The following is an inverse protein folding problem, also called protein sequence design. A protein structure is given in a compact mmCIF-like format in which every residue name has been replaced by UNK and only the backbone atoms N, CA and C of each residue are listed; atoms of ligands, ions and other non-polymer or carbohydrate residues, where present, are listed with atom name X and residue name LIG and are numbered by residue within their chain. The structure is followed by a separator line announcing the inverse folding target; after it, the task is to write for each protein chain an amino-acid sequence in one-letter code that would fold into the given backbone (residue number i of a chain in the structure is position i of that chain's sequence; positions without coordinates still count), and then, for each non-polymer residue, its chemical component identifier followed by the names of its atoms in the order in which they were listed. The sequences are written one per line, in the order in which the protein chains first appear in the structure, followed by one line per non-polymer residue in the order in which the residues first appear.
data_IF_493338368977
#
_entry.id   IF_493338368977
#
_cell.length_a   1.000
_cell.length_b   1.000
_cell.length_c   1.000
_cell.angle_alpha   90.00
_cell.angle_beta   90.00
_cell.angle_gamma   90.00
#
_symmetry.space_group_name_H-M   'P 1'
#
loop_
_entity.id
_entity.type
_entity.pdbx_description
1 polymer ?
#
# COMPACT_ATOMS: atom_id res chain seq x y z
N UNK A 1 -14.37 10.54 1.07
CA UNK A 1 -14.08 10.27 2.06
C UNK A 1 -13.03 9.70 2.21
N UNK A 2 -13.12 10.02 3.90
CA UNK A 2 -11.51 10.01 4.71
C UNK A 2 -11.12 8.55 4.68
N UNK A 3 -9.65 8.46 4.75
CA UNK A 3 -9.06 7.16 5.22
C UNK A 3 -7.79 7.16 5.26
N UNK A 4 -7.49 6.44 6.69
CA UNK A 4 -6.22 6.32 7.31
C UNK A 4 -5.62 5.20 7.37
N UNK A 5 -4.12 5.22 7.69
CA UNK A 5 -3.32 3.91 8.34
C UNK A 5 -3.89 4.00 9.62
N UNK A 6 -3.97 2.98 9.73
CA UNK A 6 -4.33 1.97 11.27
C UNK A 6 -3.10 0.89 11.35
N UNK A 7 -2.25 1.24 11.82
CA UNK A 7 -0.96 0.35 12.11
C UNK A 7 -1.40 -0.81 12.96
N UNK A 8 -1.07 -2.16 12.05
CA UNK A 8 -2.05 -4.08 13.00
C UNK A 8 -0.39 -4.28 13.10
N UNK A 9 0.62 -4.49 12.00
CA UNK A 9 1.66 -5.27 13.17
C UNK A 9 3.08 -4.44 12.43
N UNK A 10 3.96 -4.06 13.22
CA UNK A 10 5.15 -3.22 12.44
C UNK A 10 6.54 -4.10 13.02
N UNK A 11 7.16 -5.05 12.43
CA UNK A 11 8.47 -4.93 11.82
C UNK A 11 9.32 -4.94 11.27
N UNK A 12 10.54 -5.33 11.59
CA UNK A 12 11.91 -5.11 10.65
C UNK A 12 11.68 -6.04 9.05
N UNK A 13 10.95 -6.85 9.27
CA UNK A 13 10.63 -7.83 8.08
C UNK A 13 10.00 -7.56 7.20
N UNK A 14 8.40 -7.02 8.05
CA UNK A 14 7.01 -6.93 7.65
C UNK A 14 6.46 -5.83 8.48
N UNK A 15 5.77 -4.85 7.58
CA UNK A 15 4.45 -4.27 8.23
C UNK A 15 3.18 -4.55 7.51
N UNK A 16 2.31 -4.51 8.14
CA UNK A 16 0.44 -4.74 8.19
C UNK A 16 -0.23 -3.64 8.26
N UNK A 17 -0.80 -2.68 7.74
CA UNK A 17 -1.36 -1.58 7.93
C UNK A 17 -2.75 -1.51 7.56
N UNK A 18 -3.99 -2.10 8.51
CA UNK A 18 -5.33 -1.80 7.72
C UNK A 18 -5.50 -0.32 7.36
N UNK A 19 -6.89 -0.18 6.58
CA UNK A 19 -7.23 0.88 5.94
C UNK A 19 -8.16 1.12 6.37
N UNK A 20 -8.48 2.45 7.12
CA UNK A 20 -9.40 2.38 8.09
C UNK A 20 -10.26 4.02 7.41
N UNK A 21 -11.87 3.61 7.54
CA UNK A 21 -12.09 5.44 6.99
C UNK A 21 -12.83 5.93 8.82
N UNK A 22 -13.41 7.09 8.60
CA UNK A 22 -13.66 8.29 9.65
C UNK A 22 -14.32 7.66 10.81
N UNK A 23 -15.26 6.26 10.53
CA UNK A 23 -16.06 5.63 11.31
C UNK A 23 -15.35 4.60 11.67
N UNK A 24 -14.31 4.55 11.67
CA UNK A 24 -13.19 3.03 12.47
C UNK A 24 -13.53 1.88 11.69
N UNK A 25 -14.49 2.19 10.88
CA UNK A 25 -14.78 0.73 10.31
C UNK A 25 -13.26 0.23 9.32
N UNK A 26 -12.64 -0.88 8.79
CA UNK A 26 -11.99 -1.63 8.33
C UNK A 26 -12.37 -1.95 6.75
N UNK A 27 -11.88 -0.48 6.08
CA UNK A 27 -12.52 -0.82 4.66
C UNK A 27 -11.17 -1.56 3.58
N UNK A 28 -9.87 -1.76 4.02
CA UNK A 28 -8.81 -2.72 3.41
C UNK A 28 -7.95 -2.78 4.67
N UNK A 29 -7.06 -3.18 3.68
CA UNK A 29 -5.44 -3.47 4.32
C UNK A 29 -4.42 -3.27 3.39
N UNK A 30 -3.09 -3.02 3.55
CA UNK A 30 -1.79 -2.69 3.06
C UNK A 30 -0.18 -3.82 3.97
N UNK A 31 -0.03 -4.67 3.13
CA UNK A 31 1.06 -5.11 3.84
C UNK A 31 2.02 -5.13 2.72
N UNK A 32 3.31 -4.65 3.54
CA UNK A 32 4.67 -4.59 3.25
C UNK A 32 5.82 -5.34 3.85
N UNK A 33 6.25 -6.74 2.38
CA UNK A 33 7.07 -7.36 3.14
C UNK A 33 9.13 -6.74 2.59
N UNK A 34 9.48 -6.68 3.45
CA UNK A 34 10.75 -6.42 3.12
C UNK A 34 11.63 -7.22 3.29
N UNK A 35 12.34 -8.14 2.10
CA UNK A 35 13.60 -9.04 1.56
C UNK A 35 14.70 -8.58 1.10
N UNK A 36 15.63 -8.19 1.50
CA UNK A 36 16.85 -7.63 1.25
C UNK A 36 16.90 -6.77 0.71
N UNK A 37 16.62 -6.72 -0.75
CA UNK A 37 16.69 -5.57 -1.96
C UNK A 37 15.32 -5.75 -2.57
N UNK A 38 14.37 -6.61 -2.29
CA UNK A 38 13.08 -6.25 -2.73
C UNK A 38 12.13 -5.33 -1.81
N UNK A 39 11.07 -4.84 -2.06
CA UNK A 39 9.80 -4.63 -1.45
C UNK A 39 8.95 -4.77 -1.81
N UNK A 40 7.97 -5.87 -1.41
CA UNK A 40 6.67 -6.34 -1.48
C UNK A 40 5.90 -5.86 -1.00
N UNK A 41 4.89 -5.21 -1.83
CA UNK A 41 3.86 -4.07 -1.39
C UNK A 41 2.41 -4.71 -2.01
N UNK A 42 1.41 -5.21 -1.20
CA UNK A 42 0.38 -6.24 -1.71
C UNK A 42 -0.89 -5.14 -0.66
N UNK A 43 -1.20 -4.27 -1.36
CA UNK A 43 -3.00 -3.66 -0.62
C UNK A 43 -4.17 -4.26 -1.30
N UNK A 44 -4.89 -4.59 -0.59
CA UNK A 44 -6.30 -4.81 -0.96
C UNK A 44 -7.60 -3.63 0.05
N UNK A 45 -8.28 -3.11 -1.06
CA UNK A 45 -9.23 -1.90 -0.74
C UNK A 45 -10.74 -3.38 -1.07
N UNK A 46 -11.91 -3.01 -0.15
CA UNK A 46 -12.93 -3.73 -0.51
C UNK A 46 -13.68 -2.84 -1.08
N UNK A 47 -13.71 -1.44 -0.66
CA UNK A 47 -14.21 -0.41 -1.15
C UNK A 47 -14.14 0.24 -2.58
N UNK A 48 -15.03 0.50 -3.43
CA UNK A 48 -14.10 1.10 -4.94
C UNK A 48 -14.16 2.60 -4.37
N UNK A 49 -15.07 3.06 -3.84
CA UNK A 49 -15.25 4.56 -3.81
C UNK A 49 -14.15 5.21 -3.05
N UNK A 50 -13.13 4.95 -2.62
CA UNK A 50 -11.86 5.11 -1.82
C UNK A 50 -10.58 4.69 -2.31
N UNK A 51 -10.80 4.33 -3.89
CA UNK A 51 -9.53 3.35 -4.48
C UNK A 51 -8.60 5.12 -5.03
N UNK A 52 -9.18 6.29 -5.10
CA UNK A 52 -8.10 7.28 -5.25
C UNK A 52 -7.93 7.96 -4.00
N UNK A 53 -8.08 8.12 -2.82
CA UNK A 53 -8.27 8.51 -1.54
C UNK A 53 -6.78 7.12 -1.43
N UNK A 54 -6.54 5.84 -1.68
CA UNK A 54 -5.96 4.59 -1.09
C UNK A 54 -4.72 5.46 -2.23
N UNK A 55 -4.50 5.49 -3.42
CA UNK A 55 -3.26 5.70 -3.95
C UNK A 55 -2.72 6.95 -3.73
N UNK A 56 -3.63 7.95 -3.08
CA UNK A 56 -2.79 9.22 -2.83
C UNK A 56 -2.37 9.01 -1.00
N UNK A 57 -2.97 7.62 -0.78
CA UNK A 57 -1.99 7.75 0.50
C UNK A 57 -1.10 6.83 0.57
N UNK A 58 -0.85 5.79 -0.53
CA UNK A 58 -0.02 4.86 -0.01
C UNK A 58 1.40 5.69 -1.33
N UNK A 59 1.16 6.14 -2.03
CA UNK A 59 2.05 6.95 -2.70
C UNK A 59 3.26 7.38 -1.70
N UNK A 60 2.97 8.65 -1.29
CA UNK A 60 3.88 9.11 -0.02
C UNK A 60 4.63 8.17 0.67
N UNK A 61 3.64 7.36 0.98
CA UNK A 61 4.28 6.27 1.85
C UNK A 61 5.26 5.20 1.51
N UNK A 62 4.94 4.91 -0.37
CA UNK A 62 6.20 4.09 -0.61
C UNK A 62 7.30 4.99 -0.98
N UNK A 63 7.41 5.85 -1.31
CA UNK A 63 8.34 7.64 -1.42
C UNK A 63 9.05 7.13 -0.05
N UNK A 64 8.50 7.43 0.58
CA UNK A 64 9.01 7.40 2.01
C UNK A 64 9.92 6.20 1.99
N UNK A 65 9.62 5.26 2.01
CA UNK A 65 10.44 4.01 1.86
C UNK A 65 11.71 3.52 1.15
N UNK A 66 11.45 4.32 -0.29
CA UNK A 66 12.67 4.12 -1.02
C UNK A 66 13.48 5.03 -0.45
N UNK A 67 13.30 6.07 -0.41
CA UNK A 67 14.36 7.14 0.25
C UNK A 67 15.22 6.75 1.34
N UNK A 68 14.33 6.22 2.23
CA UNK A 68 15.26 5.22 3.55
C UNK A 68 15.85 3.93 2.28
N UNK A 69 15.41 3.48 1.64
CA UNK A 69 16.70 2.41 1.11
C UNK A 69 16.46 2.46 -0.54
N UNK A 70 17.57 3.24 -0.74
CA UNK A 70 17.36 3.77 -2.30
C UNK A 70 17.90 2.58 -3.12
N UNK A 71 18.05 1.17 -2.88
CA UNK A 71 18.76 0.05 -3.52
C UNK A 71 17.31 -1.13 -4.09
N UNK A 72 16.28 -0.74 -3.25
CA UNK A 72 15.20 -1.16 -3.40
C UNK A 72 14.36 -1.50 -4.45
N UNK A 73 13.88 -3.00 -5.32
CA UNK A 73 13.08 -3.30 -6.31
C UNK A 73 11.50 -3.10 -5.42
N UNK A 74 11.05 -2.54 -6.22
CA UNK A 74 9.46 -2.46 -5.69
C UNK A 74 8.22 -2.84 -6.45
N UNK A 75 7.87 -4.13 -5.71
CA UNK A 75 7.12 -5.03 -6.21
C UNK A 75 5.71 -4.36 -5.83
N UNK A 76 4.48 -3.97 -6.36
CA UNK A 76 3.35 -3.20 -6.29
C UNK A 76 2.37 -4.06 -6.25
N UNK A 77 1.36 -4.78 -5.60
CA UNK A 77 0.34 -5.09 -5.78
C UNK A 77 -1.13 -4.75 -5.43
N UNK A 78 -2.13 -3.80 -6.10
CA UNK A 78 -3.16 -3.25 -5.36
C UNK A 78 -4.12 -3.73 -5.77
N UNK A 79 -4.97 -3.93 -4.64
CA UNK A 79 -6.63 -4.58 -5.50
C UNK A 79 -7.45 -3.52 -4.84
N UNK A 80 -8.71 -2.97 -5.24
CA UNK A 80 -9.38 -2.27 -5.11
C UNK A 80 -10.91 -2.57 -5.53
N UNK A 81 -12.03 -3.11 -4.97
CA UNK A 81 -13.39 -3.57 -5.41
C UNK A 81 -13.27 -5.15 -6.18
N UNK A 82 -12.15 -5.59 -5.81
CA UNK A 82 -11.71 -7.21 -6.62
C UNK A 82 -11.02 -6.84 -7.74
N UNK A 83 -10.97 -5.25 -8.10
CA UNK A 83 -9.94 -5.15 -9.21
C UNK A 83 -8.78 -4.60 -9.11
N UNK A 84 -7.77 -5.72 -9.80
CA UNK A 84 -6.50 -5.57 -9.88
C UNK A 84 -5.87 -4.05 -10.27
N UNK A 85 -5.47 -3.38 -9.60
CA UNK A 85 -4.64 -1.38 -9.93
C UNK A 85 -3.39 -2.00 -9.90
N UNK A 86 -2.59 -1.95 -11.04
CA UNK A 86 -1.69 -2.03 -11.57
C UNK A 86 -1.00 -0.81 -11.12
N UNK A 87 0.16 -0.64 -9.91
CA UNK A 87 0.96 1.12 -9.86
C UNK A 87 2.54 0.92 -10.62
N UNK A 88 2.62 -0.32 -10.91
CA UNK A 88 3.99 0.20 -11.82
C UNK A 88 4.11 0.13 -13.89
N UNK A 89 2.43 1.06 -14.15
CA UNK A 89 2.75 0.73 -15.36
C UNK A 89 3.28 2.02 -15.88
N UNK A 90 4.88 2.68 -15.34
CA UNK A 90 5.26 3.34 -15.69
C UNK A 90 6.61 2.96 -15.85
N UNK A 91 7.07 2.20 -16.95
CA UNK A 91 7.90 1.46 -18.01
C UNK A 91 7.72 0.37 -19.07
N UNK A 92 6.43 0.59 -20.08
CA UNK A 92 7.14 0.24 -21.75
C UNK A 92 7.06 1.24 -22.18
N UNK A 93 8.06 1.02 -23.15
CA UNK A 93 8.84 1.91 -23.73
C UNK A 93 9.44 3.21 -23.30
#
# INVERSE_FOLDING_TARGET
MQIYFSPEVITPQFQVLNVVDDANKAVGNVAFLFDEKKLYVYGILEEEGVGADFKDLVTPYMKGLTKAKPDLDIFSCLYVGCKKININEEKEN
#
